data_IF_520001291874
#
_entry.id   IF_520001291874
#
_cell.length_a   1.000
_cell.length_b   1.000
_cell.length_c   1.000
_cell.angle_alpha   90.00
_cell.angle_beta   90.00
_cell.angle_gamma   90.00
#
_symmetry.space_group_name_H-M   'P 1'
#
loop_
_entity.id
_entity.type
_entity.pdbx_description
1 polymer ?
#
# COMPACT_ATOMS: atom_id res chain seq x y z
N UNK A 1 -24.55 -3.96 13.75
CA UNK A 1 -23.59 -4.46 12.34
C UNK A 1 -24.36 -4.44 11.49
N UNK A 2 -23.95 -3.84 9.87
CA UNK A 2 -24.67 -3.66 8.65
C UNK A 2 -24.98 -4.99 7.57
N UNK A 3 -24.47 -5.95 8.37
CA UNK A 3 -24.44 -7.10 7.65
C UNK A 3 -23.22 -7.47 6.82
N UNK A 4 -22.71 -6.27 6.17
CA UNK A 4 -21.73 -6.18 5.08
C UNK A 4 -19.96 -7.19 5.88
N UNK A 5 -19.58 -7.81 4.44
CA UNK A 5 -18.23 -8.90 4.70
C UNK A 5 -17.29 -7.51 4.38
N UNK A 6 -16.54 -7.71 5.72
CA UNK A 6 -15.62 -6.72 5.48
C UNK A 6 -14.25 -7.69 5.01
N UNK A 7 -12.93 -7.25 4.20
CA UNK A 7 -11.27 -8.17 4.35
C UNK A 7 -10.51 -7.24 4.70
N UNK A 8 -9.90 -7.38 5.48
CA UNK A 8 -8.74 -6.80 5.90
C UNK A 8 -7.73 -7.25 4.47
N UNK A 9 -6.88 -6.25 4.03
CA UNK A 9 -5.53 -6.38 3.10
C UNK A 9 -3.95 -6.64 4.45
N UNK A 10 -4.13 -5.82 5.64
CA UNK A 10 -3.63 -5.51 6.07
C UNK A 10 -2.70 -4.06 5.75
N UNK A 11 -1.27 -3.72 5.42
CA UNK A 11 -0.27 -3.10 5.09
C UNK A 11 -0.39 -3.56 3.40
N UNK A 12 -0.52 -2.96 2.50
CA UNK A 12 -0.65 -2.89 1.30
C UNK A 12 -0.61 -1.66 0.62
N UNK A 13 0.22 -1.78 -0.66
CA UNK A 13 0.43 -0.65 -1.78
C UNK A 13 -0.76 -0.35 -2.01
N UNK A 14 -1.49 1.31 -2.10
CA UNK A 14 -2.89 1.53 -2.82
C UNK A 14 -3.32 0.68 -4.27
N UNK A 15 -2.22 0.57 -5.29
CA UNK A 15 -3.00 0.01 -6.41
C UNK A 15 -3.22 -1.37 -6.16
N UNK A 16 -2.97 -2.10 -5.01
CA UNK A 16 -3.64 -3.78 -4.88
C UNK A 16 -4.70 -3.40 -4.35
N UNK A 17 -5.76 -2.46 -3.79
CA UNK A 17 -6.94 -2.32 -3.87
C UNK A 17 -8.09 -2.35 -5.26
N UNK A 18 -7.57 -1.37 -6.43
CA UNK A 18 -8.45 -1.48 -7.37
C UNK A 18 -8.23 -2.71 -8.36
N UNK A 19 -6.67 -3.09 -8.11
CA UNK A 19 -6.53 -4.24 -8.77
C UNK A 19 -7.74 -5.48 -8.18
N UNK A 20 -7.44 -5.76 -7.08
CA UNK A 20 -8.59 -7.00 -6.17
C UNK A 20 -10.05 -6.57 -6.22
N UNK A 21 -10.40 -5.29 -6.63
CA UNK A 21 -11.57 -5.39 -7.14
C UNK A 21 -11.93 -5.99 -8.10
N UNK A 22 -11.46 -5.50 -9.22
CA UNK A 22 -11.47 -5.89 -10.65
C UNK A 22 -11.59 -7.33 -10.33
N UNK A 23 -10.13 -8.05 -9.58
CA UNK A 23 -9.92 -9.62 -10.22
C UNK A 23 -10.74 -10.39 -8.91
N UNK A 24 -11.22 -10.06 -7.84
CA UNK A 24 -11.36 -10.56 -6.50
C UNK A 24 -13.46 -10.44 -6.77
N UNK A 25 -13.36 -9.73 -7.37
CA UNK A 25 -15.09 -9.13 -7.09
C UNK A 25 -15.46 -8.78 -6.14
N UNK A 26 -14.86 -7.66 -5.81
CA UNK A 26 -15.41 -6.91 -4.60
C UNK A 26 -15.81 -5.85 -5.08
N UNK A 27 -16.84 -5.49 -4.15
CA UNK A 27 -17.82 -4.37 -4.35
C UNK A 27 -17.48 -2.93 -4.23
N UNK A 28 -16.21 -2.82 -3.55
CA UNK A 28 -15.80 -1.69 -3.17
C UNK A 28 -14.32 -1.96 -2.40
N UNK A 29 -13.63 -0.60 -2.22
CA UNK A 29 -12.20 -0.58 -1.38
C UNK A 29 -11.98 0.27 -0.59
N UNK A 30 -11.19 0.82 0.51
CA UNK A 30 -10.77 1.51 1.27
C UNK A 30 -9.30 1.68 1.45
N UNK A 31 -8.71 2.96 0.90
CA UNK A 31 -7.28 2.54 1.68
C UNK A 31 -7.35 3.92 2.55
N UNK A 32 -6.30 3.74 3.82
CA UNK A 32 -5.81 4.29 4.56
C UNK A 32 -4.80 4.72 4.57
N UNK A 33 -4.39 6.22 3.83
CA UNK A 33 -3.21 6.26 3.78
C UNK A 33 -2.72 7.76 3.16
N UNK A 34 -1.93 8.68 3.98
CA UNK A 34 -1.82 10.30 3.42
C UNK A 34 -0.11 10.53 2.17
N UNK A 35 0.02 9.09 1.69
CA UNK A 35 0.81 9.07 0.43
C UNK A 35 1.88 9.59 0.86
N UNK A 36 2.84 10.31 0.45
CA UNK A 36 4.12 10.53 0.45
C UNK A 36 4.14 11.33 1.68
N UNK A 37 3.06 12.19 2.73
CA UNK A 37 3.52 12.87 3.86
C UNK A 37 3.92 12.03 5.28
N UNK A 38 4.51 13.24 6.00
CA UNK A 38 5.19 12.45 7.22
C UNK A 38 3.90 11.73 8.07
N UNK A 39 4.13 11.20 8.74
CA UNK A 39 3.41 10.23 9.69
C UNK A 39 2.21 10.81 10.46
N UNK A 40 2.16 11.85 10.59
CA UNK A 40 1.47 12.83 11.39
C UNK A 40 0.32 13.02 10.98
N UNK A 41 0.00 12.65 9.60
CA UNK A 41 -1.01 12.92 8.43
C UNK A 41 -1.75 11.61 7.88
N UNK A 42 -3.07 11.43 7.84
CA UNK A 42 -3.46 10.57 7.41
C UNK A 42 -4.61 11.02 6.09
N UNK A 43 -5.04 9.85 5.56
CA UNK A 43 -6.12 10.39 4.81
C UNK A 43 -7.56 8.87 4.48
N UNK A 44 -7.94 9.16 3.95
CA UNK A 44 -9.05 7.88 3.17
C UNK A 44 -9.10 7.94 1.57
N UNK A 45 -8.61 7.31 0.63
CA UNK A 45 -9.14 6.96 -0.67
C UNK A 45 -10.26 5.89 -0.53
N UNK A 46 -11.41 6.07 -1.17
CA UNK A 46 -12.36 5.35 -1.59
C UNK A 46 -12.22 4.94 -3.03
N UNK A 47 -12.46 3.38 -3.37
CA UNK A 47 -12.55 2.97 -4.95
C UNK A 47 -13.83 2.30 -5.01
N UNK A 48 -14.68 2.43 -6.02
CA UNK A 48 -16.33 1.62 -6.41
C UNK A 48 -15.74 0.74 -6.62
N UNK A 49 -16.78 -0.12 -7.25
CA UNK A 49 -17.02 -1.47 -8.12
C UNK A 49 -16.09 -1.42 -9.08
N UNK A 50 -15.48 -1.09 -9.54
CA UNK A 50 -14.79 -0.90 -11.13
C UNK A 50 -13.65 -0.51 -10.84
N UNK A 51 -12.88 -0.09 -9.41
CA UNK A 51 -11.69 -0.02 -8.80
C UNK A 51 -11.40 1.92 -9.31
N UNK A 52 -11.97 2.42 -9.24
CA UNK A 52 -12.02 4.00 -9.65
C UNK A 52 -12.32 4.58 -8.53
N UNK A 53 -11.37 5.49 -7.98
CA UNK A 53 -11.23 6.15 -7.30
C UNK A 53 -12.83 7.27 -7.22
N UNK A 54 -13.86 7.16 -5.85
CA UNK A 54 -15.20 7.75 -6.31
C UNK A 54 -14.83 8.97 -6.26
N UNK A 55 -15.80 10.14 -7.04
CA UNK A 55 -15.76 11.29 -7.67
C UNK A 55 -16.08 12.45 -6.54
N UNK A 56 -15.55 13.80 -6.61
CA UNK A 56 -15.89 14.43 -5.37
C UNK A 56 -17.04 14.49 -5.17
N UNK A 57 -18.07 14.68 -6.07
CA UNK A 57 -19.72 14.81 -5.46
C UNK A 57 -20.32 13.85 -4.60
N UNK A 58 -19.35 12.45 -4.62
CA UNK A 58 -19.50 11.10 -3.92
C UNK A 58 -18.81 11.07 -2.52
N UNK A 59 -17.32 11.62 -3.00
CA UNK A 59 -16.72 12.02 -1.29
C UNK A 59 -17.22 13.16 -0.45
N UNK A 60 -17.85 14.35 -0.99
CA UNK A 60 -18.77 15.89 -0.19
C UNK A 60 -19.83 14.92 0.52
N UNK A 61 -20.90 14.03 -0.52
CA UNK A 61 -21.95 13.09 0.39
C UNK A 61 -21.55 12.27 1.51
N UNK A 62 -20.77 11.68 0.96
CA UNK A 62 -19.91 10.85 2.32
C UNK A 62 -19.67 11.46 3.68
N UNK A 63 -18.99 12.46 3.32
CA UNK A 63 -18.48 13.24 4.16
C UNK A 63 -19.82 14.10 5.21
N UNK A 64 -20.27 14.76 4.39
CA UNK A 64 -21.77 15.05 5.08
C UNK A 64 -22.70 14.32 6.05
N UNK A 65 -22.62 13.10 5.44
CA UNK A 65 -23.22 12.16 5.93
C UNK A 65 -22.34 11.87 7.07
N UNK A 66 -21.21 11.69 7.32
CA UNK A 66 -20.05 11.35 8.47
C UNK A 66 -20.45 12.44 9.47
N UNK A 67 -20.05 13.55 8.82
CA UNK A 67 -20.63 14.96 10.05
C UNK A 67 -21.99 15.05 10.96
N UNK A 68 -23.63 14.47 10.32
CA UNK A 68 -24.66 14.19 10.03
C UNK A 68 -24.33 13.26 11.17
N UNK A 69 -23.97 11.91 11.21
CA UNK A 69 -23.92 10.92 11.85
C UNK A 69 -23.06 11.19 13.49
N UNK A 70 -21.82 11.67 13.14
CA UNK A 70 -21.11 12.51 14.32
C UNK A 70 -21.83 12.76 15.49
N UNK A 71 -22.85 13.97 14.94
CA UNK A 71 -23.73 14.90 15.40
C UNK A 71 -24.38 14.30 16.45
N UNK A 72 -24.80 12.96 16.10
CA UNK A 72 -26.45 12.32 16.37
C UNK A 72 -25.93 11.27 17.04
N UNK A 73 -24.74 10.48 17.21
CA UNK A 73 -24.55 9.15 18.36
C UNK A 73 -23.03 9.53 18.83
N UNK A 74 -22.94 9.31 19.99
CA UNK A 74 -21.14 8.93 20.45
C UNK A 74 -21.27 7.57 19.95
N UNK A 75 -20.65 6.96 19.17
CA UNK A 75 -20.11 5.79 18.05
C UNK A 75 -19.44 4.44 19.28
N UNK A 76 -20.16 4.08 19.94
CA UNK A 76 -19.78 2.94 20.39
C UNK A 76 -18.64 1.90 19.45
N UNK A 77 -17.49 1.77 19.27
CA UNK A 77 -17.13 1.09 18.59
C UNK A 77 -16.55 -0.18 18.95
N UNK A 78 -17.33 -1.43 18.65
CA UNK A 78 -16.64 -2.65 19.02
C UNK A 78 -15.30 -2.74 17.98
N UNK A 79 -14.41 -3.16 18.73
CA UNK A 79 -12.88 -2.95 17.92
C UNK A 79 -12.91 -4.98 17.36
N UNK A 80 -12.93 -4.28 15.76
CA UNK A 80 -13.25 -5.82 15.41
C UNK A 80 -11.54 -6.15 14.56
N UNK A 81 -11.39 -7.28 14.98
CA UNK A 81 -9.84 -7.78 14.70
C UNK A 81 -9.80 -8.46 13.59
N UNK A 82 -9.68 -7.85 12.40
CA UNK A 82 -9.23 -8.84 11.18
C UNK A 82 -7.90 -9.26 10.78
N UNK A 83 -8.24 -10.93 10.52
CA UNK A 83 -6.72 -11.05 9.96
C UNK A 83 -6.17 -11.21 8.75
N UNK A 84 -5.17 -10.45 8.43
CA UNK A 84 -4.53 -10.36 6.59
C UNK A 84 -4.72 -11.27 5.65
N UNK A 85 -5.84 -10.78 4.79
CA UNK A 85 -5.84 -11.88 3.68
C UNK A 85 -5.06 -12.12 2.31
N UNK A 86 -3.54 -12.75 3.40
CA UNK A 86 -2.50 -12.98 2.41
C UNK A 86 -2.62 -14.00 0.97
N UNK A 87 -3.75 -14.80 1.11
CA UNK A 87 -3.90 -14.81 -0.68
C UNK A 87 -4.08 -13.85 -1.43
N UNK A 88 -5.19 -12.81 -1.24
CA UNK A 88 -5.13 -11.83 -2.48
C UNK A 88 -3.99 -11.19 -2.30
N UNK A 89 -3.37 -11.29 -1.37
CA UNK A 89 -1.73 -10.23 -1.37
C UNK A 89 -1.28 -11.18 -2.61
N UNK A 90 -1.40 -12.45 -2.44
CA UNK A 90 -0.49 -13.24 -3.30
C UNK A 90 -0.60 -13.11 -4.77
N UNK A 91 -1.90 -12.94 -4.85
CA UNK A 91 -3.22 -12.88 -6.32
C UNK A 91 -2.37 -11.00 -6.66
N UNK A 92 -2.30 -10.39 -6.37
CA UNK A 92 -1.58 -9.22 -6.28
C UNK A 92 -0.90 -9.01 -6.88
N UNK A 93 0.85 -9.56 -5.99
CA UNK A 93 2.08 -9.70 -6.21
C UNK A 93 2.64 -10.58 -7.50
N UNK A 94 1.73 -11.79 -7.43
CA UNK A 94 1.66 -12.56 -8.78
C UNK A 94 1.63 -11.98 -10.01
N UNK A 95 0.26 -10.83 -9.95
CA UNK A 95 0.09 -10.08 -11.22
C UNK A 95 0.84 -9.31 -11.67
N UNK A 96 1.80 -8.33 -10.71
CA UNK A 96 3.00 -7.57 -10.73
C UNK A 96 4.06 -8.44 -11.53
N UNK A 97 4.30 -9.57 -10.96
CA UNK A 97 5.46 -10.47 -11.74
C UNK A 97 5.19 -11.07 -12.90
N UNK A 98 3.70 -11.27 -13.20
CA UNK A 98 3.31 -11.77 -14.58
C UNK A 98 3.24 -10.58 -15.34
N UNK A 99 3.44 -9.01 -14.92
CA UNK A 99 3.13 -8.27 -15.76
C UNK A 99 4.65 -7.63 -16.32
N UNK A 100 6.13 -8.48 -15.78
CA UNK A 100 7.11 -8.75 -16.11
C UNK A 100 7.44 -10.06 -17.19
N UNK A 101 6.39 -10.57 -17.31
CA UNK A 101 6.92 -11.92 -18.05
C UNK A 101 8.37 -11.60 -19.02
N UNK A 102 9.03 -12.52 -19.49
CA UNK A 102 10.23 -12.73 -20.31
C UNK A 102 11.69 -11.89 -19.84
N UNK A 103 10.97 -10.82 -18.88
CA UNK A 103 12.30 -10.03 -18.23
C UNK A 103 12.95 -11.08 -17.08
N UNK A 104 14.25 -11.28 -17.13
CA UNK A 104 15.27 -11.76 -16.32
C UNK A 104 16.09 -10.93 -15.60
N UNK A 105 16.42 -10.55 -14.22
CA UNK A 105 17.06 -9.88 -13.58
C UNK A 105 18.19 -10.22 -12.83
N UNK A 106 18.45 -11.68 -13.43
CA UNK A 106 19.67 -12.99 -13.06
C UNK A 106 20.82 -11.39 -12.81
N UNK A 107 21.43 -11.75 -12.24
CA UNK A 107 22.84 -10.95 -11.74
C UNK A 107 22.89 -9.25 -11.56
N UNK A 108 21.57 -8.72 -11.53
CA UNK A 108 21.18 -7.43 -11.63
C UNK A 108 21.22 -7.19 -9.82
N UNK A 109 22.10 -5.85 -9.24
CA UNK A 109 22.10 -5.63 -8.18
C UNK A 109 21.14 -4.65 -7.84
N UNK A 110 19.59 -4.94 -6.74
CA UNK A 110 19.20 -3.40 -7.12
C UNK A 110 18.82 -3.09 -5.42
N UNK A 111 19.33 -2.12 -5.39
CA UNK A 111 19.08 -1.25 -3.74
C UNK A 111 17.39 -1.05 -3.62
N UNK A 112 16.67 -1.19 -2.65
CA UNK A 112 15.53 -0.27 -2.27
C UNK A 112 15.06 0.62 -1.29
N UNK A 113 14.43 1.60 -0.97
CA UNK A 113 14.74 2.24 -0.34
C UNK A 113 12.73 2.49 -0.22
N UNK A 114 12.54 1.51 0.64
CA UNK A 114 11.11 1.48 0.81
C UNK A 114 9.96 1.80 1.73
N UNK A 115 11.24 3.22 2.16
CA UNK A 115 10.54 4.69 3.28
C UNK A 115 9.50 4.21 4.48
N UNK A 116 9.71 2.81 5.05
CA UNK A 116 8.83 2.45 5.93
C UNK A 116 7.70 2.27 5.81
N UNK A 117 7.08 2.47 4.67
CA UNK A 117 5.84 2.21 3.76
C UNK A 117 5.41 1.16 2.84
N UNK A 118 4.14 1.37 2.71
CA UNK A 118 3.73 -0.38 2.26
C UNK A 118 4.11 -0.95 1.17
N UNK A 119 5.32 -0.45 0.74
CA UNK A 119 6.17 -1.19 -0.40
C UNK A 119 7.06 -2.18 0.09
N UNK A 120 7.60 -1.85 1.21
CA UNK A 120 7.53 -2.86 2.75
C UNK A 120 7.73 -4.38 2.43
N UNK A 121 6.26 -4.33 1.79
CA UNK A 121 5.06 -5.83 2.05
C UNK A 121 5.25 -6.68 0.36
N UNK A 122 6.28 -6.14 -0.35
CA UNK A 122 6.10 -6.95 -1.63
C UNK A 122 7.29 -6.52 -2.14
N UNK A 123 7.39 -5.23 -2.49
CA UNK A 123 8.52 -4.66 -3.66
C UNK A 123 9.93 -5.80 -3.10
N UNK A 124 10.68 -6.35 -2.63
CA UNK A 124 11.70 -7.41 -2.39
C UNK A 124 11.52 -8.70 -3.13
N UNK A 125 10.34 -9.04 -2.51
CA UNK A 125 9.63 -9.93 -2.94
C UNK A 125 9.52 -10.45 -4.83
N UNK A 126 8.84 -9.24 -4.84
CA UNK A 126 8.89 -9.07 -6.54
C UNK A 126 10.04 -9.16 -7.61
N UNK A 127 11.14 -8.52 -7.24
CA UNK A 127 12.07 -8.04 -7.82
C UNK A 127 13.37 -9.44 -7.90
N UNK A 128 12.91 -10.27 -6.10
CA UNK A 128 13.85 -11.61 -6.15
C UNK A 128 13.10 -12.62 -7.06
N UNK A 129 12.11 -13.16 -7.40
CA UNK A 129 11.48 -13.79 -8.53
C UNK A 129 11.94 -13.73 -9.32
N UNK A 130 12.30 -11.90 -9.63
CA UNK A 130 12.75 -11.91 -11.42
C UNK A 130 13.90 -12.38 -11.51
N UNK A 131 14.82 -12.37 -10.12
CA UNK A 131 16.10 -13.12 -10.25
C UNK A 131 17.10 -11.89 -10.00
N UNK A 132 16.35 -11.01 -9.52
CA UNK A 132 17.76 -10.08 -8.80
C UNK A 132 18.37 -9.84 -7.67
N UNK A 133 19.72 -9.62 -7.18
CA UNK A 133 19.52 -9.69 -5.52
C UNK A 133 19.40 -8.01 -5.27
N UNK A 134 18.62 -8.29 -4.14
CA UNK A 134 18.03 -7.03 -3.71
C UNK A 134 18.34 -6.97 -2.08
N UNK A 135 18.96 -5.78 -2.23
CA UNK A 135 19.22 -5.24 -0.68
C UNK A 135 17.99 -3.91 -0.15
N UNK A 136 17.35 -3.69 0.73
CA UNK A 136 16.48 -3.04 1.07
C UNK A 136 16.90 -2.30 2.36
N UNK A 137 16.39 -0.54 2.51
CA UNK A 137 16.72 -0.11 3.65
C UNK A 137 15.51 0.33 4.19
N UNK A 138 15.36 1.20 5.26
CA UNK A 138 14.36 1.28 5.42
C UNK A 138 12.72 0.58 5.77
N UNK A 139 13.02 -0.53 5.41
CA UNK A 139 12.02 -1.65 5.38
C UNK A 139 11.33 -2.34 6.57
N UNK A 140 10.83 -1.16 7.79
CA UNK A 140 10.01 -1.83 9.16
C UNK A 140 8.95 -1.17 8.74
N UNK A 141 8.00 -2.23 8.89
CA UNK A 141 6.21 -2.00 9.09
C UNK A 141 5.94 -1.03 10.26
N UNK A 142 6.97 0.42 10.70
CA UNK A 142 6.31 1.24 12.07
C UNK A 142 5.92 2.35 11.16
N UNK A 143 4.66 2.34 11.17
CA UNK A 143 3.96 3.76 10.66
C UNK A 143 4.48 5.03 10.97
N UNK A 144 5.20 5.28 12.59
CA UNK A 144 5.36 6.08 12.85
C UNK A 144 6.67 7.16 11.94
N UNK A 145 7.36 5.71 11.37
CA UNK A 145 8.36 6.21 10.83
C UNK A 145 8.24 6.40 9.34
N UNK A 146 7.13 6.08 8.72
CA UNK A 146 6.86 6.43 7.28
C UNK A 146 7.49 7.47 7.14
N UNK A 147 8.05 7.47 5.93
CA UNK A 147 8.66 9.04 4.93
C UNK A 147 9.90 9.68 6.11
N UNK A 148 9.67 9.76 6.87
CA UNK A 148 10.72 10.02 7.89
C UNK A 148 12.42 10.03 7.12
N UNK A 149 12.54 11.27 6.88
CA UNK A 149 13.85 11.49 6.25
C UNK A 149 14.69 10.63 5.06
N UNK A 150 13.08 10.09 4.01
CA UNK A 150 13.60 9.01 3.22
C UNK A 150 12.54 8.71 2.09
N UNK A 151 12.66 8.23 0.92
CA UNK A 151 11.85 7.83 0.10
C UNK A 151 11.63 8.99 -0.82
N UNK A 152 10.95 8.77 -1.61
CA UNK A 152 10.54 9.81 -2.75
C UNK A 152 10.82 11.12 -2.69
N UNK A 153 10.79 11.75 -1.72
CA UNK A 153 10.92 13.19 -1.32
C UNK A 153 12.25 13.43 -0.61
N UNK A 154 13.05 12.61 -0.25
CA UNK A 154 14.33 12.43 0.42
C UNK A 154 15.22 11.11 0.42
N UNK A 155 16.20 11.39 -1.57
CA UNK A 155 16.72 10.22 -1.56
C UNK A 155 18.19 10.16 -0.96
N UNK A 156 18.85 11.14 -0.43
CA UNK A 156 19.65 10.76 0.44
C UNK A 156 20.35 9.46 1.36
N UNK A 157 19.39 9.36 1.96
CA UNK A 157 19.76 7.73 2.33
C UNK A 157 20.03 6.76 1.15
N UNK A 158 19.50 6.54 0.43
CA UNK A 158 19.53 5.37 -0.55
C UNK A 158 20.98 5.95 -1.55
N UNK A 159 20.87 7.11 -1.75
CA UNK A 159 22.19 7.82 -2.52
C UNK A 159 23.61 7.23 -1.41
N UNK A 160 23.32 7.22 -0.45
CA UNK A 160 24.75 6.98 0.78
C UNK A 160 24.86 5.58 0.91
N UNK A 161 23.26 4.75 1.06
CA UNK A 161 23.35 3.00 1.18
C UNK A 161 24.06 2.41 -0.70
N UNK A 162 23.79 3.58 -1.19
CA UNK A 162 24.73 2.72 -2.94
C UNK A 162 26.21 3.48 -3.01
N UNK A 163 26.49 4.48 -1.96
CA UNK A 163 27.95 4.21 -1.92
C UNK A 163 28.92 3.33 -0.99
N UNK A 164 27.74 2.45 -0.08
CA UNK A 164 28.65 2.17 0.96
C UNK A 164 28.56 0.08 0.40
N UNK A 165 27.44 -0.04 -0.37
CA UNK A 165 26.83 -0.71 -1.11
C UNK A 165 26.72 -0.36 -2.12
N UNK A 166 27.48 -0.47 -3.40
CA UNK A 166 27.70 -0.16 -4.97
C UNK A 166 26.01 -1.43 -5.77
N UNK A 167 25.22 -0.72 -6.40
CA UNK A 167 24.73 -1.74 -6.79
C UNK A 167 23.81 -0.66 -8.36
N UNK A 168 23.44 -2.07 -8.98
CA UNK A 168 23.41 -1.42 -10.92
C UNK A 168 22.00 -0.19 -10.52
N UNK A 169 21.48 -0.46 -9.64
CA UNK A 169 19.85 0.29 -9.70
C UNK A 169 19.34 0.36 -8.18
N UNK A 170 19.25 1.62 -8.00
CA UNK A 170 18.51 2.20 -6.70
C UNK A 170 17.09 3.14 -6.83
#
# INVERSE_FOLDING_TARGET
ASGKKFINLGICPTPAIPFLIKHAGLSSGIMISASHNPPEYNGIKIFDHNGQKITKNIENKIQKLIEDFSKKQSVHTKEISLEPNKKLMEMYINSLIQTMEGVDLSGMKIMLDTCYGSAATCAKTIFKNLGADVKVINNSKNGLKINMNCGSTNLAPLKKALKENPADMG
#
